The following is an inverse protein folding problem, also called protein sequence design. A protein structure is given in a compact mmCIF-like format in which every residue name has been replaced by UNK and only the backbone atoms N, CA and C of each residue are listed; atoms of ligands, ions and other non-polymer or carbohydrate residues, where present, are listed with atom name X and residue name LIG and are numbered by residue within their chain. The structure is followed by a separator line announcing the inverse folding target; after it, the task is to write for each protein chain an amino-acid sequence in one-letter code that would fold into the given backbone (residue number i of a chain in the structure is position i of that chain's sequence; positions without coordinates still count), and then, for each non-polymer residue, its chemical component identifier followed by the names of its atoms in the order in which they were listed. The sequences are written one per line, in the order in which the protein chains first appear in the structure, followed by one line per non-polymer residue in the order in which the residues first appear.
data_IF_276771798490
#
_entry.id   IF_276771798490
#
_cell.length_a   1.000
_cell.length_b   1.000
_cell.length_c   1.000
_cell.angle_alpha   90.00
_cell.angle_beta   90.00
_cell.angle_gamma   90.00
#
_symmetry.space_group_name_H-M   'P 1'
#
loop_
_entity.id
_entity.type
_entity.pdbx_description
1 polymer ?
#
# COMPACT_ATOMS: atom_id res chain seq x y z
N UNK A 1 4.90 -16.74 12.97
CA UNK A 1 3.68 -16.44 14.00
C UNK A 1 4.22 -15.12 14.20
N UNK A 2 3.61 -13.67 13.99
CA UNK A 2 3.52 -12.69 14.27
C UNK A 2 2.96 -12.21 15.89
N UNK A 3 3.44 -12.47 16.57
CA UNK A 3 2.31 -12.39 18.15
C UNK A 3 2.31 -10.95 18.36
N UNK A 4 1.03 -10.70 18.18
CA UNK A 4 0.36 -9.43 18.47
C UNK A 4 0.69 -9.02 20.48
N UNK A 5 1.64 -8.31 20.00
CA UNK A 5 2.27 -7.67 21.17
C UNK A 5 2.26 -6.35 20.60
N UNK A 6 1.45 -5.27 21.87
CA UNK A 6 0.64 -4.19 21.99
C UNK A 6 2.30 -3.07 21.58
N UNK A 7 2.70 -3.26 20.52
CA UNK A 7 4.02 -1.98 19.56
C UNK A 7 2.81 -1.20 19.64
N UNK A 8 3.44 0.55 19.94
CA UNK A 8 3.03 1.66 19.60
C UNK A 8 2.73 1.58 18.22
N UNK A 9 1.36 2.38 17.34
CA UNK A 9 0.99 2.30 16.68
C UNK A 9 1.84 2.18 15.07
N UNK A 10 2.26 0.82 14.37
CA UNK A 10 2.81 0.72 13.60
C UNK A 10 1.84 1.29 12.45
N UNK A 11 2.08 2.21 11.78
CA UNK A 11 1.35 2.56 11.16
C UNK A 11 1.70 1.97 9.63
N UNK A 12 1.23 1.13 8.91
CA UNK A 12 1.44 0.84 7.99
C UNK A 12 1.32 1.30 6.50
N UNK A 13 1.64 1.22 5.44
CA UNK A 13 1.10 1.86 4.03
C UNK A 13 1.63 0.16 3.33
N UNK A 14 0.13 -0.05 2.46
CA UNK A 14 -0.01 -1.17 1.78
C UNK A 14 -0.22 -0.53 0.44
N UNK A 15 0.80 -0.42 -0.74
CA UNK A 15 0.15 0.26 -2.01
C UNK A 15 0.12 -1.25 -2.84
N UNK A 16 -1.30 -0.93 -3.54
CA UNK A 16 -1.59 -2.09 -4.14
C UNK A 16 -1.84 -1.46 -5.40
N UNK A 17 -1.88 -2.17 -6.65
CA UNK A 17 -2.23 -1.73 -8.34
C UNK A 17 -3.55 -2.11 -8.18
N UNK A 18 -4.43 -0.73 -7.99
CA UNK A 18 -5.93 -0.89 -8.40
C UNK A 18 -5.61 -0.54 -9.95
N UNK A 19 -6.02 -1.71 -10.81
CA UNK A 19 -6.12 -1.28 -11.76
C UNK A 19 -7.50 -0.67 -12.03
N UNK A 20 -6.73 0.38 -13.43
CA UNK A 20 -8.21 1.71 -13.69
C UNK A 20 -9.62 0.88 -13.84
N UNK A 21 -10.66 1.20 -12.41
CA UNK A 21 -11.69 1.05 -12.29
C UNK A 21 -12.49 2.11 -11.17
N UNK A 22 -12.47 3.19 -11.90
CA UNK A 22 -12.81 4.50 -11.26
C UNK A 22 -13.69 4.62 -10.72
N UNK A 23 -14.64 3.05 -9.96
CA UNK A 23 -15.34 3.29 -8.88
C UNK A 23 -15.73 2.41 -8.15
N UNK A 24 -14.46 2.16 -7.73
CA UNK A 24 -14.83 1.58 -5.97
C UNK A 24 -14.23 2.52 -4.44
N UNK A 25 -15.55 3.04 -3.91
CA UNK A 25 -15.10 3.85 -2.78
C UNK A 25 -14.15 3.56 -1.79
N UNK A 26 -13.14 4.27 -1.43
CA UNK A 26 -12.51 4.05 -0.29
C UNK A 26 -12.27 2.85 0.32
N UNK A 27 -13.20 2.52 0.87
CA UNK A 27 -13.85 0.56 2.12
C UNK A 27 -14.37 -0.44 0.83
N UNK A 28 -14.57 0.00 -0.30
CA UNK A 28 -15.94 -1.20 -0.90
C UNK A 28 -14.91 -2.16 -0.94
N UNK A 29 -13.70 -2.73 -1.59
CA UNK A 29 -12.81 -3.98 -1.72
C UNK A 29 -13.21 -4.41 0.10
N UNK A 30 -13.12 -3.79 1.53
CA UNK A 30 -13.36 -4.50 2.32
C UNK A 30 -14.87 -4.95 3.10
N UNK A 31 -15.69 -4.48 2.06
CA UNK A 31 -16.96 -4.78 2.16
C UNK A 31 -17.14 -5.61 1.70
N UNK A 32 -16.85 -6.44 0.41
CA UNK A 32 -17.18 -7.83 -0.10
C UNK A 32 -16.87 -8.33 1.09
N UNK A 33 -17.77 -9.77 0.96
CA UNK A 33 -17.57 -11.14 2.11
C UNK A 33 -16.27 -11.69 1.08
N UNK A 34 -15.22 -11.44 1.40
CA UNK A 34 -14.08 -12.20 1.22
C UNK A 34 -13.99 -13.41 2.51
N UNK A 35 -13.53 -14.86 2.27
CA UNK A 35 -13.68 -16.06 3.28
C UNK A 35 -12.41 -15.81 3.89
N UNK A 36 -11.22 -14.78 3.24
CA UNK A 36 -10.06 -15.36 3.90
C UNK A 36 -9.89 -14.29 4.88
N UNK A 37 -10.73 -13.64 5.14
CA UNK A 37 -10.76 -12.81 6.06
C UNK A 37 -11.61 -13.73 7.41
N UNK A 38 -11.96 -13.76 7.40
CA UNK A 38 -12.95 -14.30 8.67
C UNK A 38 -12.47 -14.68 9.74
N UNK A 39 -11.37 -15.28 10.08
CA UNK A 39 -10.49 -15.28 10.84
C UNK A 39 -10.11 -13.96 11.13
N UNK A 40 -9.55 -12.83 10.59
CA UNK A 40 -9.39 -11.33 11.28
C UNK A 40 -10.65 -10.98 11.59
N UNK A 41 -12.12 -11.02 11.23
CA UNK A 41 -13.28 -10.58 11.43
C UNK A 41 -13.25 -11.23 13.06
N UNK A 42 -13.39 -12.22 13.35
CA UNK A 42 -13.41 -12.80 14.51
C UNK A 42 -12.65 -12.50 15.93
N UNK A 43 -10.97 -12.75 15.28
CA UNK A 43 -9.84 -12.19 16.13
C UNK A 43 -10.03 -10.58 16.27
N UNK A 44 -10.27 -9.37 15.73
CA UNK A 44 -10.05 -8.05 15.53
C UNK A 44 -11.11 -7.85 15.09
N UNK A 45 -12.48 -8.01 16.04
CA UNK A 45 -14.13 -7.01 14.84
C UNK A 45 -13.78 -5.88 14.55
N UNK A 46 -12.99 -5.22 15.31
CA UNK A 46 -12.68 -3.38 15.19
C UNK A 46 -11.83 -3.24 13.44
N UNK A 47 -10.60 -4.45 13.17
CA UNK A 47 -9.74 -4.43 12.66
C UNK A 47 -9.59 -3.13 11.73
N UNK A 48 -10.64 -3.03 10.85
CA UNK A 48 -11.36 -1.80 10.27
C UNK A 48 -10.58 -0.18 10.44
N UNK A 49 -10.46 0.03 12.12
CA UNK A 49 -10.77 0.93 12.52
C UNK A 49 -9.14 1.70 12.16
N UNK A 50 -8.06 0.95 12.43
CA UNK A 50 -6.61 0.46 11.80
C UNK A 50 -6.19 0.50 10.38
N UNK A 51 -7.77 1.01 9.63
CA UNK A 51 -7.12 1.02 7.80
C UNK A 51 -7.92 2.36 7.68
N UNK A 52 -6.54 2.82 7.02
CA UNK A 52 -6.76 4.09 6.43
C UNK A 52 -6.32 4.12 5.19
N UNK A 53 -7.35 4.47 3.90
CA UNK A 53 -7.30 4.61 2.78
C UNK A 53 -6.76 5.91 2.12
N UNK A 54 -5.96 5.67 1.33
CA UNK A 54 -5.03 7.24 0.78
C UNK A 54 -5.31 6.64 -1.03
N UNK A 55 -5.86 7.82 -1.54
CA UNK A 55 -5.79 7.91 -2.51
C UNK A 55 -4.77 7.87 -3.62
N UNK A 56 -4.15 6.90 -4.50
CA UNK A 56 -3.69 7.60 -5.19
C UNK A 56 -3.18 6.31 -6.74
N UNK A 57 -2.38 6.69 -7.31
CA UNK A 57 -1.39 5.93 -8.81
C UNK A 57 -0.07 5.53 -8.86
N UNK A 58 -0.04 4.23 -8.76
CA UNK A 58 1.13 4.06 -8.85
C UNK A 58 2.12 4.59 -10.24
N UNK A 59 1.18 4.18 -11.65
CA UNK A 59 1.53 5.08 -12.90
C UNK A 59 2.09 6.54 -12.79
N UNK A 60 1.13 7.25 -11.72
CA UNK A 60 1.33 8.61 -11.86
C UNK A 60 2.71 9.32 -10.82
N UNK A 61 3.42 10.70 -11.36
CA UNK A 61 4.56 10.84 -11.16
C UNK A 61 3.85 11.15 -9.38
N UNK A 62 4.98 10.96 -8.22
CA UNK A 62 4.65 10.99 -6.80
C UNK A 62 3.72 9.94 -6.15
N UNK A 63 3.44 8.64 -6.88
CA UNK A 63 1.71 8.12 -6.36
C UNK A 63 0.80 8.50 -6.57
N UNK A 64 0.66 9.68 -7.16
CA UNK A 64 -0.60 10.61 -7.19
C UNK A 64 -1.22 10.95 -6.25
N UNK A 65 0.33 11.03 -4.80
CA UNK A 65 -0.93 11.66 -3.30
C UNK A 65 -0.63 13.25 -3.82
N UNK A 66 -1.89 12.99 -3.11
CA UNK A 66 -1.86 15.03 -2.80
C UNK A 66 -0.38 15.18 -1.61
N UNK A 67 -0.20 16.64 -1.70
CA UNK A 67 0.52 16.65 -0.85
C UNK A 67 0.36 16.98 0.51
N UNK A 68 -0.50 17.00 1.11
CA UNK A 68 -1.34 16.77 2.52
C UNK A 68 -0.93 14.67 2.78
N UNK A 69 -1.66 14.04 2.07
CA UNK A 69 -1.56 13.00 1.88
C UNK A 69 -0.10 12.09 2.22
N UNK A 70 0.99 12.87 1.39
CA UNK A 70 2.44 12.57 1.19
C UNK A 70 2.93 12.97 2.67
N UNK A 71 2.52 14.00 3.00
CA UNK A 71 3.20 14.83 3.99
C UNK A 71 2.84 13.56 5.51
N UNK A 72 1.97 13.16 5.50
CA UNK A 72 0.98 12.65 6.27
C UNK A 72 1.71 11.00 6.41
N UNK A 73 1.80 10.77 5.03
CA UNK A 73 2.82 9.03 5.04
C UNK A 73 4.38 9.15 5.49
N UNK A 74 5.39 10.45 5.13
CA UNK A 74 6.58 11.07 5.91
C UNK A 74 6.24 11.06 7.28
N UNK A 75 5.54 11.39 7.91
CA UNK A 75 5.47 11.58 9.47
C UNK A 75 5.00 10.18 10.21
N UNK A 76 4.25 9.48 9.57
CA UNK A 76 3.53 8.60 10.51
C UNK A 76 4.10 7.22 9.97
N UNK A 77 4.24 6.63 8.68
CA UNK A 77 4.77 5.61 8.25
C UNK A 77 6.10 5.32 8.86
N UNK A 78 6.23 3.91 9.24
CA UNK A 78 7.42 3.24 9.41
C UNK A 78 7.97 1.85 8.74
N UNK A 79 6.97 1.55 8.38
CA UNK A 79 7.03 0.39 7.81
C UNK A 79 6.27 0.41 6.21
N UNK A 80 6.83 -0.50 5.04
CA UNK A 80 6.17 -0.18 3.34
C UNK A 80 6.08 -1.32 3.09
N UNK A 81 4.81 -2.00 2.88
CA UNK A 81 4.56 -2.92 1.83
C UNK A 81 4.06 -2.26 0.49
N UNK A 82 5.35 -3.08 -0.26
CA UNK A 82 4.66 -2.55 -2.03
C UNK A 82 4.45 -3.95 -2.57
N UNK A 83 3.39 -3.50 -3.14
CA UNK A 83 2.85 -5.46 -3.88
C UNK A 83 1.89 -4.90 -4.69
N UNK A 84 2.40 -3.56 -5.40
CA UNK A 84 1.43 -3.13 -6.70
C UNK A 84 2.46 -3.28 -7.91
N UNK A 85 2.11 -4.69 -8.84
CA UNK A 85 2.77 -4.86 -9.81
C UNK A 85 1.55 -5.96 -11.19
N UNK A 86 2.16 -5.58 -12.10
CA UNK A 86 1.04 -6.58 -13.22
C UNK A 86 1.82 -7.55 -13.51
N UNK A 87 1.70 -8.81 -13.42
CA UNK A 87 2.19 -10.29 -13.35
C UNK A 87 1.69 -10.87 -15.18
N UNK A 88 1.50 -9.89 -16.33
CA UNK A 88 0.91 -9.73 -17.52
C UNK A 88 1.88 -10.09 -18.25
N UNK A 89 2.72 -10.86 -18.88
CA UNK A 89 3.10 -11.75 -19.98
C UNK A 89 2.83 -10.83 -21.39
N UNK A 90 1.55 -10.68 -21.58
CA UNK A 90 1.25 -10.21 -23.02
C UNK A 90 1.17 -8.57 -22.49
N UNK A 91 1.61 -7.76 -21.81
CA UNK A 91 1.26 -6.54 -21.47
C UNK A 91 2.84 -5.64 -22.46
N UNK A 92 2.44 -4.24 -22.86
CA UNK A 92 3.24 -3.82 -23.25
C UNK A 92 3.91 -2.97 -22.61
N UNK A 93 5.39 -2.87 -23.03
CA UNK A 93 6.70 -2.94 -22.74
C UNK A 93 6.32 -1.64 -21.65
N UNK A 94 6.12 -0.47 -22.27
CA UNK A 94 5.84 0.88 -21.71
C UNK A 94 4.98 0.93 -20.33
N UNK A 95 4.00 0.44 -20.59
CA UNK A 95 2.50 -0.13 -19.05
C UNK A 95 3.90 -1.27 -18.30
N UNK A 96 4.58 -2.22 -18.30
CA UNK A 96 5.38 -2.80 -17.60
C UNK A 96 6.51 -2.16 -16.82
N UNK A 97 7.08 -0.97 -17.78
CA UNK A 97 7.97 -0.26 -17.23
C UNK A 97 7.54 0.89 -16.36
N UNK A 98 6.60 0.96 -16.50
CA UNK A 98 6.08 2.11 -15.44
C UNK A 98 5.48 1.50 -14.36
N UNK A 99 4.76 0.39 -14.10
CA UNK A 99 4.57 -0.13 -12.68
C UNK A 99 5.43 -0.95 -12.15
N UNK A 100 6.21 -1.89 -12.67
CA UNK A 100 7.06 -2.87 -12.27
C UNK A 100 8.55 -2.16 -11.84
N UNK A 101 9.16 -0.71 -12.77
CA UNK A 101 10.21 -0.24 -12.35
C UNK A 101 9.87 1.15 -11.96
N UNK A 102 9.32 1.99 -12.10
CA UNK A 102 8.94 3.31 -11.51
C UNK A 102 8.25 3.52 -10.52
N UNK A 103 7.22 2.85 -10.52
CA UNK A 103 6.49 2.86 -9.47
C UNK A 103 7.37 2.73 -8.16
N UNK A 104 7.95 1.47 -7.97
CA UNK A 104 8.80 0.90 -7.24
C UNK A 104 9.99 2.12 -6.84
N UNK A 105 10.25 2.74 -7.76
CA UNK A 105 11.06 4.20 -7.76
C UNK A 105 10.40 5.29 -7.00
N UNK A 106 9.61 5.44 -7.25
CA UNK A 106 8.96 6.27 -6.73
C UNK A 106 8.07 6.01 -5.10
N UNK A 107 8.29 4.89 -4.46
CA UNK A 107 8.34 4.45 -3.27
C UNK A 107 9.56 4.46 -2.61
N UNK A 108 10.68 4.22 -3.50
CA UNK A 108 11.71 4.57 -2.67
C UNK A 108 12.15 5.78 -2.59
N UNK A 109 11.73 6.92 -3.36
CA UNK A 109 11.88 8.24 -3.30
C UNK A 109 10.53 8.82 -1.94
N UNK A 110 9.52 8.27 -1.98
CA UNK A 110 8.66 8.41 -0.86
C UNK A 110 9.14 8.08 0.76
N UNK A 111 9.88 6.66 0.65
CA UNK A 111 10.06 6.01 1.78
C UNK A 111 11.70 6.63 2.22
N UNK A 112 12.51 7.74 1.50
CA UNK A 112 13.36 8.71 2.38
C UNK A 112 13.44 9.58 2.53
N UNK A 113 12.10 9.91 2.51
CA UNK A 113 11.08 11.63 2.79
C UNK A 113 10.67 10.90 4.67
N UNK A 114 10.41 9.84 4.82
CA UNK A 114 9.74 9.07 5.92
C UNK A 114 11.02 9.50 7.18
N UNK A 115 10.32 10.19 8.23
CA UNK A 115 11.54 10.09 8.98
C UNK A 115 11.18 9.09 10.25
N UNK A 116 11.07 7.90 10.41
CA UNK A 116 10.37 6.94 11.14
C UNK A 116 10.35 5.82 10.35
N UNK A 117 11.15 5.68 9.39
CA UNK A 117 11.52 4.37 8.39
C UNK A 117 12.28 3.42 9.61
N UNK A 118 11.58 1.86 9.52
CA UNK A 118 12.38 0.61 10.03
C UNK A 118 12.82 0.29 8.31
N UNK A 119 14.26 0.41 7.93
CA UNK A 119 14.39 0.09 6.87
C UNK A 119 14.71 -2.22 7.03
N UNK A 120 14.49 -2.38 8.05
CA UNK A 120 14.15 -3.60 8.01
C UNK A 120 13.25 -4.79 7.52
N UNK A 121 12.14 -3.54 7.53
CA UNK A 121 10.79 -3.84 6.89
C UNK A 121 10.40 -3.06 5.81
N UNK A 122 11.12 -2.96 4.92
CA UNK A 122 10.56 -2.98 3.62
C UNK A 122 10.88 -3.52 2.59
N UNK A 123 9.36 -3.93 2.13
CA UNK A 123 9.10 -4.85 1.53
C UNK A 123 8.50 -4.58 -0.33
N UNK A 124 9.14 -4.87 -1.29
CA UNK A 124 9.24 -4.81 -2.51
C UNK A 124 8.81 -5.92 -3.26
N UNK A 125 7.65 -5.99 -3.64
CA UNK A 125 6.86 -7.43 -4.12
C UNK A 125 7.74 -6.60 -5.85
N UNK A 126 8.30 -7.24 -6.87
CA UNK A 126 8.54 -6.79 -8.11
C UNK A 126 7.79 -8.15 -8.52
N UNK A 127 6.73 -8.45 -10.04
CA UNK A 127 6.48 -9.53 -10.58
C UNK A 127 6.84 -9.28 -12.05
#
# INVERSE_FOLDING_TARGET
MFRAAAAPVVSLLSIHSIARDAHLSRTATLRRRIFVFDRLKEEVPKFRHKIVAVAGDCGSAGLGLTLADRHTLAEKVNIIFHSAATVKFDEDLRTALETNVRAPLHVLRLARDMRGLDVRHFYIILT
#
